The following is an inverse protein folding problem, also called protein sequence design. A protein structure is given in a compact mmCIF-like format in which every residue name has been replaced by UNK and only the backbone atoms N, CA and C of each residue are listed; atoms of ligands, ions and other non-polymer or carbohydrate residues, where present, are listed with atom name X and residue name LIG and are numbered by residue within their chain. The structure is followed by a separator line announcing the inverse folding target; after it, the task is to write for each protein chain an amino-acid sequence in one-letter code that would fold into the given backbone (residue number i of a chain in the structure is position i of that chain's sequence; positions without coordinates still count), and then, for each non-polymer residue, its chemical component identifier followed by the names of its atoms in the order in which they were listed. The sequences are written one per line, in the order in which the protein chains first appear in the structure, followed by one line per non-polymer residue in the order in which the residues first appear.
data_IF_291607618118
#
_entry.id   IF_291607618118
#
_cell.length_a   1.000
_cell.length_b   1.000
_cell.length_c   1.000
_cell.angle_alpha   90.00
_cell.angle_beta   90.00
_cell.angle_gamma   90.00
#
_symmetry.space_group_name_H-M   'P 1'
#
loop_
_entity.id
_entity.type
_entity.pdbx_description
1 polymer ?
#
# COMPACT_ATOMS: atom_id res chain seq x y z
N UNK A 1 3.15 -23.37 4.32
CA UNK A 1 3.14 -22.69 3.71
C UNK A 1 3.40 -21.32 3.58
N UNK A 2 4.77 -21.42 3.62
CA UNK A 2 4.97 -19.75 3.44
C UNK A 2 4.30 -18.51 2.46
N UNK A 3 3.28 -17.74 3.23
CA UNK A 3 2.48 -17.06 2.32
C UNK A 3 3.23 -16.14 2.20
N UNK A 4 3.85 -16.13 0.55
CA UNK A 4 4.64 -14.75 0.06
C UNK A 4 3.32 -13.27 0.17
N UNK A 5 4.06 -12.35 0.99
CA UNK A 5 3.12 -11.38 1.04
C UNK A 5 3.72 -10.22 -0.23
N UNK A 6 2.62 -10.01 -0.75
CA UNK A 6 3.00 -9.07 -1.85
C UNK A 6 3.67 -7.48 -1.04
N UNK A 7 4.80 -7.14 -1.44
CA UNK A 7 5.05 -5.67 -1.40
C UNK A 7 4.76 -4.99 -1.92
N UNK A 8 4.30 -3.58 -0.68
CA UNK A 8 3.94 -2.65 -2.18
C UNK A 8 4.26 -1.34 -1.41
N UNK A 9 4.14 -0.40 -2.07
CA UNK A 9 4.54 0.78 -1.76
C UNK A 9 3.52 2.00 -1.50
N UNK A 10 3.19 2.64 -0.59
CA UNK A 10 1.90 3.83 -0.63
C UNK A 10 2.49 4.95 -1.23
N UNK A 11 1.81 5.55 -2.52
CA UNK A 11 2.51 6.65 -3.61
C UNK A 11 1.30 7.69 -3.67
N UNK A 12 0.27 7.50 -3.21
CA UNK A 12 -0.38 8.54 -2.95
C UNK A 12 -1.86 8.13 -1.76
N UNK A 13 -2.48 8.57 -1.34
CA UNK A 13 -3.56 8.19 -0.27
C UNK A 13 -5.06 9.24 -0.34
N UNK A 14 -5.73 8.93 -0.63
CA UNK A 14 -7.39 9.95 -0.60
C UNK A 14 -7.99 9.12 0.13
N UNK A 15 -9.36 10.16 0.31
CA UNK A 15 -10.20 9.31 1.23
C UNK A 15 -10.98 8.11 1.01
N UNK A 16 -10.77 7.46 0.10
CA UNK A 16 -11.31 6.47 -1.33
C UNK A 16 -10.67 5.79 -1.29
N UNK A 17 -9.29 6.38 -1.78
CA UNK A 17 -8.39 5.38 -2.67
C UNK A 17 -6.77 5.58 -2.80
N UNK A 18 -6.26 4.57 -2.24
CA UNK A 18 -4.89 4.52 -2.25
C UNK A 18 -4.23 4.14 -3.37
N UNK A 19 -3.18 4.59 -3.91
CA UNK A 19 -2.43 3.97 -5.17
C UNK A 19 -1.09 3.68 -4.35
N UNK A 20 -0.80 2.14 -5.08
CA UNK A 20 0.06 1.57 -4.32
C UNK A 20 0.78 1.24 -5.14
N UNK A 21 2.09 1.18 -5.40
CA UNK A 21 3.11 0.04 -6.19
C UNK A 21 3.74 -0.95 -5.59
N UNK A 22 3.20 -1.95 -6.57
CA UNK A 22 3.85 -3.34 -6.18
C UNK A 22 5.07 -3.51 -6.79
N UNK A 23 6.03 -3.48 -5.40
CA UNK A 23 7.30 -3.47 -5.63
C UNK A 23 8.01 -4.47 -7.16
N UNK A 24 7.21 -5.63 -6.52
CA UNK A 24 7.83 -6.95 -7.27
C UNK A 24 7.29 -6.76 -8.77
N UNK A 25 6.29 -6.08 -8.95
CA UNK A 25 5.97 -5.86 -10.91
C UNK A 25 6.21 -4.60 -11.26
N UNK A 26 6.75 -3.71 -10.11
CA UNK A 26 6.95 -2.31 -10.38
C UNK A 26 5.82 -1.34 -11.11
N UNK A 27 4.68 -2.38 -10.84
CA UNK A 27 3.02 -1.73 -11.22
C UNK A 27 2.61 -0.73 -10.39
N UNK A 28 1.99 0.18 -10.95
CA UNK A 28 1.19 0.88 -9.67
C UNK A 28 -0.47 0.77 -10.24
N UNK A 29 -1.50 0.91 -9.19
CA UNK A 29 -2.38 0.47 -9.11
C UNK A 29 -3.13 1.41 -7.93
N UNK A 30 -4.65 1.76 -8.35
CA UNK A 30 -5.25 2.32 -7.45
C UNK A 30 -6.23 1.50 -6.71
N UNK A 31 -6.16 1.18 -5.46
CA UNK A 31 -6.78 0.34 -4.68
C UNK A 31 -7.93 1.00 -3.70
N UNK A 32 -9.38 0.51 -3.26
CA UNK A 32 -10.14 1.19 -2.36
C UNK A 32 -9.57 0.81 -1.17
N UNK A 33 -9.83 2.19 -0.14
CA UNK A 33 -8.82 2.11 1.12
C UNK A 33 -9.24 1.04 1.89
N UNK A 34 -10.76 0.62 1.90
CA UNK A 34 -11.03 -0.46 2.79
C UNK A 34 -10.28 -1.68 2.30
N UNK A 35 -10.55 -1.90 0.89
CA UNK A 35 -9.89 -3.14 0.22
C UNK A 35 -8.11 -3.52 0.62
N UNK A 36 -7.85 -1.87 0.61
CA UNK A 36 -6.39 -2.09 1.32
C UNK A 36 -5.73 -2.26 2.41
N UNK A 37 -6.52 -1.82 3.77
CA UNK A 37 -6.78 -2.33 4.97
C UNK A 37 -7.12 -3.75 4.95
N UNK A 38 -7.99 -4.29 4.44
CA UNK A 38 -8.38 -5.56 4.51
C UNK A 38 -7.12 -6.19 4.08
N UNK A 39 -6.35 -5.84 2.94
CA UNK A 39 -5.48 -6.82 2.71
C UNK A 39 -4.44 -7.08 3.49
N UNK A 40 -3.94 -5.53 4.05
CA UNK A 40 -2.72 -5.89 5.21
C UNK A 40 -3.01 -6.58 6.08
N UNK A 41 -4.44 -6.58 6.58
CA UNK A 41 -4.48 -7.18 7.80
C UNK A 41 -4.47 -9.09 7.62
N UNK A 42 -5.13 -8.89 6.34
CA UNK A 42 -4.82 -10.26 5.73
C UNK A 42 -3.35 -11.02 5.37
N UNK A 43 -3.00 -10.12 5.49
CA UNK A 43 -1.13 -10.30 5.48
C UNK A 43 -0.91 -10.51 3.85
N UNK A 44 -1.92 -10.27 3.18
CA UNK A 44 -1.33 -10.62 1.49
C UNK A 44 -0.33 -9.39 1.60
N UNK A 45 -0.87 -7.86 1.94
CA UNK A 45 0.04 -6.60 1.60
C UNK A 45 1.34 -6.76 3.07
N UNK A 46 2.45 -6.52 1.82
CA UNK A 46 3.59 -5.85 3.10
C UNK A 46 3.37 -4.47 2.51
N UNK A 47 3.71 -3.55 3.66
CA UNK A 47 3.79 -2.18 3.18
C UNK A 47 5.71 -1.91 3.29
N UNK A 48 6.08 -1.73 2.06
CA UNK A 48 7.71 -1.60 2.58
C UNK A 48 8.36 0.25 2.56
N UNK A 49 8.60 0.51 3.16
CA UNK A 49 9.09 2.05 3.60
C UNK A 49 8.31 2.73 4.43
N UNK A 50 8.52 3.90 4.87
CA UNK A 50 8.24 4.55 6.21
C UNK A 50 6.44 4.90 5.07
N UNK A 51 5.51 5.02 5.49
CA UNK A 51 4.22 5.91 5.63
C UNK A 51 5.25 6.85 6.68
N UNK A 52 5.65 7.78 5.91
CA UNK A 52 5.59 9.03 6.98
C UNK A 52 4.68 9.41 6.30
N UNK A 53 3.26 9.95 7.11
CA UNK A 53 2.44 11.31 6.97
C UNK A 53 3.69 12.43 7.16
N UNK A 54 3.77 12.46 5.47
CA UNK A 54 4.43 14.35 5.25
C UNK A 54 3.42 15.01 5.40
N UNK A 55 3.18 14.97 6.82
CA UNK A 55 3.06 16.61 7.16
C UNK A 55 4.12 17.79 6.80
N UNK A 56 3.95 17.86 5.84
CA UNK A 56 5.06 19.02 5.28
C UNK A 56 3.93 20.13 4.82
N UNK A 57 3.41 20.70 5.85
CA UNK A 57 3.09 22.39 5.10
C UNK A 57 4.85 22.74 5.82
N UNK A 58 5.24 23.33 4.61
CA UNK A 58 6.13 24.90 4.51
C UNK A 58 5.43 25.74 3.95
#
# INVERSE_FOLDING_TARGET
MIKRSIKVKVLRETSRTVTIKLVTLNRRMPVSRSDFEQRVKDGEYEVVGSHEMADSEQ
#
